data_IF_274405907801
#
_entry.id   IF_274405907801
#
_cell.length_a   1.000
_cell.length_b   1.000
_cell.length_c   1.000
_cell.angle_alpha   90.00
_cell.angle_beta   90.00
_cell.angle_gamma   90.00
#
_symmetry.space_group_name_H-M   'P 1'
#
loop_
_entity.id
_entity.type
_entity.pdbx_description
1 polymer ?
#
# COMPACT_ATOMS: atom_id res chain seq x y z
N UNK A 1 -8.59 -25.20 14.72
CA UNK A 1 -10.02 -24.47 15.42
C UNK A 1 -9.82 -23.02 16.04
N UNK A 2 -8.95 -23.12 16.91
CA UNK A 2 -8.83 -21.83 17.81
C UNK A 2 -7.93 -20.93 17.28
N UNK A 3 -6.49 -21.10 16.61
CA UNK A 3 -6.15 -20.68 15.94
C UNK A 3 -6.39 -19.89 14.62
N UNK A 4 -7.46 -20.28 13.96
CA UNK A 4 -8.13 -19.68 12.91
C UNK A 4 -9.34 -18.20 13.60
N UNK A 5 -10.22 -18.94 14.68
CA UNK A 5 -10.79 -17.96 14.99
C UNK A 5 -10.38 -16.69 16.08
N UNK A 6 -9.11 -17.23 16.64
CA UNK A 6 -8.37 -16.06 16.85
C UNK A 6 -7.85 -14.84 15.30
N UNK A 7 -7.44 -15.78 14.80
CA UNK A 7 -6.60 -14.81 13.29
C UNK A 7 -8.02 -14.12 12.82
N UNK A 8 -9.45 -14.50 12.95
CA UNK A 8 -10.81 -14.14 12.22
C UNK A 8 -11.11 -13.01 13.43
N UNK A 9 -10.88 -13.00 14.72
CA UNK A 9 -11.20 -12.20 15.75
C UNK A 9 -10.60 -10.93 15.79
N UNK A 10 -9.45 -11.36 15.05
CA UNK A 10 -8.11 -9.79 14.91
C UNK A 10 -8.33 -9.13 14.18
N UNK A 11 -9.29 -9.34 13.02
CA UNK A 11 -9.83 -8.47 11.69
C UNK A 11 -10.68 -7.46 12.90
N UNK A 12 -11.59 -7.70 13.78
CA UNK A 12 -12.65 -6.74 14.44
C UNK A 12 -11.62 -5.62 14.90
N UNK A 13 -11.13 -5.63 15.61
CA UNK A 13 -9.98 -4.60 16.50
C UNK A 13 -9.65 -3.72 15.64
N UNK A 14 -8.77 -3.87 15.31
CA UNK A 14 -8.74 -3.34 13.55
C UNK A 14 -9.59 -2.41 12.77
N UNK A 15 -10.72 -3.20 11.89
CA UNK A 15 -11.33 -2.46 11.49
C UNK A 15 -12.02 -1.68 12.46
N UNK A 16 -12.79 -2.02 13.49
CA UNK A 16 -13.92 -1.02 14.10
C UNK A 16 -13.39 0.33 14.82
N UNK A 17 -11.13 0.18 15.00
CA UNK A 17 -10.68 1.42 15.27
C UNK A 17 -10.80 2.39 13.96
N UNK A 18 -10.47 2.07 12.79
CA UNK A 18 -10.61 2.40 11.37
C UNK A 18 -11.61 3.16 11.22
N UNK A 19 -12.65 2.73 11.53
CA UNK A 19 -14.21 3.08 11.35
C UNK A 19 -14.87 4.48 12.52
N UNK A 20 -13.87 4.14 13.57
CA UNK A 20 -14.46 5.08 14.61
C UNK A 20 -13.45 6.22 14.23
N UNK A 21 -11.83 5.79 14.02
CA UNK A 21 -11.29 7.28 13.60
C UNK A 21 -12.18 7.87 12.49
N UNK A 22 -12.59 7.38 11.27
CA UNK A 22 -13.16 7.91 10.25
C UNK A 22 -14.42 9.00 10.64
N UNK A 23 -15.64 8.00 11.49
CA UNK A 23 -16.53 9.00 12.08
C UNK A 23 -16.01 10.12 13.05
N UNK A 24 -15.19 10.26 13.44
CA UNK A 24 -13.90 11.43 14.12
C UNK A 24 -13.32 12.31 13.63
N UNK A 25 -13.18 11.81 12.53
CA UNK A 25 -11.87 12.71 11.36
C UNK A 25 -12.60 13.70 10.65
N UNK A 26 -12.10 15.14 10.18
CA UNK A 26 -12.97 16.03 9.11
C UNK A 26 -13.41 15.61 7.88
N UNK A 27 -14.62 15.74 7.46
CA UNK A 27 -15.73 14.85 6.32
C UNK A 27 -14.61 15.69 5.09
N UNK A 28 -13.72 16.26 5.26
CA UNK A 28 -12.68 16.42 3.96
C UNK A 28 -11.32 15.85 4.40
N UNK A 29 -10.81 15.16 4.76
CA UNK A 29 -9.82 14.83 5.43
C UNK A 29 -10.29 13.67 4.67
N UNK A 30 -9.20 12.30 4.13
CA UNK A 30 -8.96 11.39 3.82
C UNK A 30 -8.62 10.48 4.30
N UNK A 31 -8.86 9.20 5.01
CA UNK A 31 -8.12 8.32 6.03
C UNK A 31 -7.80 7.03 5.12
N UNK A 32 -6.46 6.50 4.98
CA UNK A 32 -5.95 5.68 4.06
C UNK A 32 -5.30 4.84 5.27
N UNK A 33 -5.54 3.76 4.96
CA UNK A 33 -4.50 2.46 5.56
C UNK A 33 -3.47 2.16 4.56
N UNK A 34 -2.35 2.18 5.47
CA UNK A 34 -0.90 2.01 5.35
C UNK A 34 -0.32 0.49 5.22
N UNK A 35 -0.23 -0.33 4.50
CA UNK A 35 -0.36 -2.43 4.60
C UNK A 35 0.39 -2.84 3.43
N UNK A 36 1.15 -4.06 3.80
CA UNK A 36 1.70 -4.89 3.42
C UNK A 36 0.94 -6.05 3.07
N UNK A 37 1.56 -6.81 1.81
CA UNK A 37 0.70 -8.09 1.00
C UNK A 37 0.07 -9.40 2.48
N UNK A 38 0.45 -9.42 3.48
CA UNK A 38 0.76 -10.63 4.07
C UNK A 38 -0.51 -9.64 5.29
N UNK A 39 -1.15 -8.60 4.85
CA UNK A 39 -1.78 -7.54 6.44
C UNK A 39 -2.17 -8.34 7.34
N UNK A 40 -3.06 -9.67 6.72
CA UNK A 40 -3.58 -10.55 7.99
C UNK A 40 -3.14 -10.71 9.23
N UNK A 41 -1.73 -10.77 8.81
CA UNK A 41 -1.06 -11.49 9.67
C UNK A 41 -1.22 -9.73 11.27
N UNK A 42 -1.05 -8.80 10.89
CA UNK A 42 -1.20 -7.43 11.28
C UNK A 42 -3.00 -7.41 12.32
N UNK A 43 -3.90 -8.10 11.23
CA UNK A 43 -4.94 -8.09 11.49
C UNK A 43 -5.94 -7.26 10.61
N UNK A 44 -5.36 -7.07 9.61
CA UNK A 44 -5.91 -6.22 8.81
C UNK A 44 -6.72 -7.30 7.91
N UNK A 45 -8.18 -6.93 7.22
CA UNK A 45 -8.74 -7.56 6.21
C UNK A 45 -9.01 -6.18 5.52
N UNK A 46 -8.87 -6.98 4.28
CA UNK A 46 -8.99 -5.39 3.40
C UNK A 46 -10.28 -5.29 2.66
N UNK A 47 -10.56 -5.78 2.75
CA UNK A 47 -12.31 -5.78 2.24
C UNK A 47 -12.90 -5.11 3.21
N UNK A 48 -12.91 -5.48 4.72
CA UNK A 48 -13.28 -5.47 5.39
C UNK A 48 -13.04 -3.00 5.54
N UNK A 49 -11.69 -3.18 5.51
CA UNK A 49 -10.97 -2.00 5.56
C UNK A 49 -11.77 -1.26 4.59
N UNK A 50 -11.93 -1.61 3.36
CA UNK A 50 -12.32 -0.78 2.63
C UNK A 50 -14.00 -0.23 2.36
N UNK A 51 -14.83 -0.74 3.65
CA UNK A 51 -15.90 -0.60 4.22
C UNK A 51 -16.04 0.64 4.90
N UNK A 52 -14.79 0.30 5.74
CA UNK A 52 -14.18 1.69 7.52
C UNK A 52 -13.74 2.66 6.84
N UNK A 53 -12.90 2.65 5.40
CA UNK A 53 -11.74 4.09 5.21
C UNK A 53 -11.83 4.12 3.51
N UNK A 54 -11.08 5.29 3.27
CA UNK A 54 -11.10 5.42 1.69
C UNK A 54 -10.21 5.22 1.21
N UNK A 55 -9.58 4.06 1.26
CA UNK A 55 -8.72 3.28 0.89
C UNK A 55 -7.39 2.99 1.20
N UNK A 56 -6.25 2.80 0.84
CA UNK A 56 -4.98 2.13 1.18
C UNK A 56 -3.72 2.66 0.02
N UNK A 57 -3.36 2.36 0.80
CA UNK A 57 -1.79 2.43 0.32
C UNK A 57 -0.70 1.15 0.68
N UNK A 58 -0.84 -0.25 -0.85
CA UNK A 58 0.23 -1.31 -0.63
C UNK A 58 0.97 -1.18 -0.82
N UNK A 59 2.07 -1.63 0.30
CA UNK A 59 4.28 -1.24 0.33
C UNK A 59 4.45 -2.48 -0.59
N UNK A 60 4.81 -2.37 -1.50
CA UNK A 60 5.86 -3.04 -2.32
C UNK A 60 7.14 -3.32 -2.10
N UNK A 61 7.63 -2.74 -1.02
CA UNK A 61 9.17 -2.81 -0.39
C UNK A 61 10.17 -3.87 -1.24
N UNK A 62 10.28 -4.96 -0.63
CA UNK A 62 10.86 -5.87 -1.48
C UNK A 62 10.62 -6.62 -2.53
N UNK A 63 9.04 -6.09 -3.30
CA UNK A 63 8.71 -6.89 -3.89
C UNK A 63 9.61 -7.47 -5.39
N UNK A 64 9.56 -8.02 -6.32
CA UNK A 64 9.76 -8.13 -7.47
C UNK A 64 8.76 -7.94 -8.10
N UNK A 65 8.81 -7.19 -9.72
CA UNK A 65 7.73 -6.68 -10.46
C UNK A 65 6.62 -7.50 -10.61
N UNK A 66 6.81 -8.45 -10.93
CA UNK A 66 5.54 -9.48 -11.13
C UNK A 66 4.92 -9.67 -9.72
N UNK A 67 5.22 -9.16 -8.44
CA UNK A 67 4.36 -9.35 -7.09
C UNK A 67 3.89 -8.08 -6.87
N UNK A 68 4.70 -7.40 -7.58
CA UNK A 68 3.88 -5.53 -7.65
C UNK A 68 2.68 -5.56 -8.35
N UNK A 69 2.61 -6.47 -9.80
CA UNK A 69 1.23 -6.59 -10.17
C UNK A 69 0.26 -7.07 -9.21
N UNK A 70 0.68 -8.37 -9.47
CA UNK A 70 -0.53 -8.93 -8.15
C UNK A 70 -1.07 -8.47 -7.10
N UNK A 71 0.04 -7.57 -6.44
CA UNK A 71 -0.15 -6.75 -4.85
C UNK A 71 -1.30 -5.64 -5.21
N UNK A 72 -1.24 -5.22 -6.73
CA UNK A 72 -2.13 -4.17 -7.04
C UNK A 72 -3.68 -4.93 -7.61
N UNK A 73 -3.34 -5.90 -7.85
CA UNK A 73 -4.45 -6.88 -9.05
C UNK A 73 -5.38 -7.13 -7.76
N UNK A 74 -5.00 -7.64 -7.19
CA UNK A 74 -5.38 -8.34 -5.65
C UNK A 74 -5.98 -7.01 -4.89
N UNK A 75 -5.48 -6.12 -4.37
CA UNK A 75 -5.63 -4.70 -3.73
C UNK A 75 -6.90 -3.85 -4.28
N UNK A 76 -6.71 -4.02 -5.63
CA UNK A 76 -7.99 -3.40 -6.38
C UNK A 76 -9.31 -4.16 -6.40
N UNK A 77 -8.91 -5.91 -6.44
CA UNK A 77 -10.21 -6.48 -6.31
C UNK A 77 -10.98 -6.36 -4.93
N UNK A 78 -10.44 -6.17 -3.97
CA UNK A 78 -10.72 -6.08 -2.67
C UNK A 78 -11.27 -5.25 -1.79
N UNK A 79 -10.50 -3.83 -2.30
CA UNK A 79 -10.86 -2.33 -2.04
C UNK A 79 -11.90 -2.35 -2.70
N UNK A 80 -12.54 -2.41 -4.07
CA UNK A 80 -13.31 -2.01 -5.20
C UNK A 80 -12.93 -0.88 -5.46
N UNK A 81 -13.60 -0.47 -6.78
CA UNK A 81 -13.20 0.53 -8.10
C UNK A 81 -12.89 2.20 -7.49
N UNK A 82 -13.95 2.28 -6.34
CA UNK A 82 -13.91 3.43 -6.06
C UNK A 82 -13.09 3.56 -5.45
N UNK A 83 -12.78 3.16 -4.39
CA UNK A 83 -11.33 3.67 -3.06
C UNK A 83 -9.45 3.83 -3.58
N UNK A 84 -9.54 4.75 -2.68
CA UNK A 84 -8.26 5.01 -3.07
C UNK A 84 -7.05 4.00 -3.08
N UNK A 85 -6.63 3.57 -4.02
CA UNK A 85 -5.14 2.54 -4.39
C UNK A 85 -4.00 2.84 -4.41
N UNK A 86 -3.35 3.25 -3.80
CA UNK A 86 -1.77 3.57 -3.88
C UNK A 86 -0.80 2.31 -3.71
N UNK A 87 0.49 2.51 -4.09
CA UNK A 87 1.78 1.75 -3.50
C UNK A 87 3.02 2.93 -2.94
N UNK A 88 3.28 1.76 -1.78
CA UNK A 88 5.03 2.43 -1.35
C UNK A 88 5.63 1.62 -1.84
N UNK A 89 7.25 2.55 -1.74
CA UNK A 89 8.29 1.66 -1.67
C UNK A 89 9.56 2.51 -1.34
N UNK A 90 10.06 1.98 -0.71
CA UNK A 90 11.79 2.40 0.00
C UNK A 90 12.27 2.22 -0.76
N UNK A 91 13.01 3.27 -0.81
CA UNK A 91 14.37 3.59 -1.84
C UNK A 91 16.09 3.77 -1.14
N UNK A 92 15.71 2.76 -0.65
CA UNK A 92 17.54 2.08 0.71
C UNK A 92 17.79 0.59 -0.49
N UNK A 93 18.86 0.82 -0.23
CA UNK A 93 19.55 -0.74 -0.30
C UNK A 93 19.50 -1.25 0.71
N UNK A 94 19.45 -3.41 0.25
CA UNK A 94 19.34 -3.49 -1.30
C UNK A 94 18.24 -3.64 -2.60
N UNK A 95 16.93 -2.58 -1.54
CA UNK A 95 15.71 -3.38 -1.96
C UNK A 95 15.65 -2.36 -3.69
N UNK A 96 16.29 -1.52 -3.48
CA UNK A 96 16.58 -0.72 -4.65
C UNK A 96 18.24 -0.33 -4.50
N UNK A 97 18.62 -1.08 -5.73
CA UNK A 97 20.40 -0.95 -5.93
C UNK A 97 20.53 0.38 -7.10
N UNK A 98 19.38 0.25 -7.76
CA UNK A 98 19.59 1.26 -9.24
C UNK A 98 18.00 2.21 -9.36
N UNK A 99 18.33 2.99 -10.65
CA UNK A 99 17.06 3.38 -11.06
C UNK A 99 16.66 2.58 -11.96
N UNK A 100 17.04 1.74 -12.39
CA UNK A 100 16.60 0.80 -13.30
C UNK A 100 15.36 -0.16 -12.72
N UNK A 101 16.12 -0.42 -11.26
CA UNK A 101 15.08 -1.43 -10.33
C UNK A 101 13.94 -0.78 -9.93
N UNK A 102 14.27 0.45 -9.65
CA UNK A 102 13.43 1.08 -8.81
C UNK A 102 12.24 1.37 -9.95
N UNK A 103 12.44 1.21 -11.67
CA UNK A 103 11.28 1.95 -12.43
C UNK A 103 10.91 0.26 -12.73
N UNK A 104 11.99 -0.44 -12.88
CA UNK A 104 11.11 -1.91 -13.11
C UNK A 104 9.83 -2.25 -12.39
N UNK A 105 10.03 -1.71 -11.02
CA UNK A 105 9.20 -1.81 -9.30
C UNK A 105 7.78 -1.41 -9.35
N UNK A 106 8.30 0.02 -10.39
CA UNK A 106 7.47 1.37 -9.95
C UNK A 106 5.74 1.05 -11.73
N UNK A 107 6.90 0.53 -12.29
CA UNK A 107 6.31 0.53 -13.69
C UNK A 107 4.85 -0.43 -13.84
N UNK A 108 4.56 -1.68 -13.26
CA UNK A 108 3.71 -2.73 -13.20
C UNK A 108 2.78 -1.96 -12.08
N UNK A 109 3.15 -1.33 -11.09
CA UNK A 109 1.97 -0.44 -10.62
C UNK A 109 1.46 0.69 -11.44
N UNK A 110 1.83 1.42 -12.08
CA UNK A 110 1.59 2.27 -13.24
C UNK A 110 0.15 1.78 -13.60
N UNK A 111 0.70 0.83 -14.31
CA UNK A 111 0.23 -0.03 -15.38
C UNK A 111 -1.46 -0.60 -14.70
N UNK A 112 -1.44 -1.07 -13.74
CA UNK A 112 -2.61 -1.15 -13.12
C UNK A 112 -3.56 -0.43 -12.42
N UNK A 113 -2.93 1.35 -12.85
CA UNK A 113 -4.02 2.26 -12.40
C UNK A 113 -4.15 2.50 -11.01
N UNK A 114 -3.02 2.12 -10.25
CA UNK A 114 -3.08 3.21 -8.62
C UNK A 114 -3.28 4.52 -9.07
N UNK A 115 -3.82 4.78 -8.14
CA UNK A 115 -4.12 6.68 -7.95
C UNK A 115 -2.90 7.65 -7.25
N UNK A 116 -1.67 6.57 -6.36
CA UNK A 116 -0.70 7.42 -5.88
C UNK A 116 0.57 6.37 -5.97
N UNK A 117 1.79 6.80 -6.10
CA UNK A 117 2.92 6.60 -5.51
C UNK A 117 3.71 6.97 -4.60
N UNK A 118 3.86 6.18 -3.44
CA UNK A 118 4.36 6.99 -1.91
C UNK A 118 5.88 6.56 -2.10
N UNK A 119 6.81 7.66 -1.81
CA UNK A 119 8.19 7.09 -1.21
C UNK A 119 8.81 7.44 0.16
N UNK A 120 8.74 6.38 0.58
CA UNK A 120 9.25 6.66 2.28
C UNK A 120 10.72 5.72 2.73
N UNK A 121 11.71 6.51 3.09
CA UNK A 121 11.86 7.58 4.11
C UNK A 121 12.61 8.74 3.67
N UNK A 122 11.79 9.75 2.75
CA UNK A 122 12.69 10.74 1.92
C UNK A 122 13.99 11.81 3.19
N UNK A 123 13.48 12.04 4.20
CA UNK A 123 14.85 11.87 5.13
C UNK A 123 15.82 11.13 5.28
N UNK A 124 15.89 10.24 5.06
CA UNK A 124 16.97 9.41 4.94
C UNK A 124 17.33 8.92 3.68
N UNK A 125 17.07 9.37 2.29
CA UNK A 125 17.85 9.20 1.16
C UNK A 125 17.70 10.25 0.59
N UNK A 126 19.39 9.49 -0.27
CA UNK A 126 19.91 11.02 -0.57
C UNK A 126 19.56 11.80 -1.58
N UNK A 127 19.76 12.78 -1.81
CA UNK A 127 19.15 13.73 -2.88
C UNK A 127 19.32 13.11 -4.14
N UNK A 128 20.55 12.58 -4.85
CA UNK A 128 20.53 11.83 -5.89
C UNK A 128 19.95 11.01 -6.20
N UNK A 129 18.86 10.42 -5.29
CA UNK A 129 17.80 8.99 -5.75
C UNK A 129 16.82 9.97 -5.77
N UNK A 130 16.41 11.18 -5.74
CA UNK A 130 15.16 12.44 -5.91
C UNK A 130 14.92 12.11 -7.61
N UNK A 131 15.81 11.95 -8.40
CA UNK A 131 15.79 12.00 -9.79
C UNK A 131 15.18 10.72 -10.09
N UNK A 132 15.53 9.14 -9.41
CA UNK A 132 15.00 8.00 -9.91
C UNK A 132 13.63 8.07 -9.64
N UNK A 133 13.07 9.32 -8.76
CA UNK A 133 11.65 9.10 -8.39
C UNK A 133 11.45 9.50 -9.54
N UNK A 134 11.53 11.14 -10.42
CA UNK A 134 11.17 10.89 -11.35
C UNK A 134 11.39 10.21 -12.56
N UNK A 135 12.50 10.21 -12.69
CA UNK A 135 12.27 8.96 -13.93
C UNK A 135 11.20 7.68 -14.06
N UNK A 136 11.19 7.20 -12.78
CA UNK A 136 10.28 6.17 -12.16
C UNK A 136 9.30 5.99 -12.34
N UNK A 137 8.53 7.55 -12.88
CA UNK A 137 7.45 7.81 -12.83
C UNK A 137 6.87 8.52 -14.40
N UNK A 138 7.40 8.76 -14.97
CA UNK A 138 7.64 8.82 -16.45
C UNK A 138 7.94 7.68 -17.41
N UNK A 139 7.56 6.40 -17.04
CA UNK A 139 8.05 5.07 -17.65
C UNK A 139 6.52 3.98 -17.93
#
# INVERSE_FOLDING_TARGET
PELYDFLLWRFEPVTSLVAELRDVADPGTRVLIIDLKDGWLGGCDLAALAQACDGAILCAYDMQASDVADLMATGRARLGAEKFLGTGYRLFHPEMAGPDILAAKVKPALAAGVDGINFYNYGLVPAARLDWVSAARSV
#
